data_IF_320069263771
#
_entry.id   IF_320069263771
#
_cell.length_a   1.000
_cell.length_b   1.000
_cell.length_c   1.000
_cell.angle_alpha   90.00
_cell.angle_beta   90.00
_cell.angle_gamma   90.00
#
_symmetry.space_group_name_H-M   'P 1'
#
loop_
_entity.id
_entity.type
_entity.pdbx_description
1 polymer ?
#
# COMPACT_ATOMS: atom_id res chain seq x y z
N UNK A 1 -14.75 0.32 1.83
CA UNK A 1 -14.56 1.87 2.11
C UNK A 1 -13.19 2.37 2.17
N UNK A 2 -13.02 3.25 1.71
CA UNK A 2 -11.40 3.53 1.11
C UNK A 2 -10.62 4.32 2.45
N UNK A 3 -10.19 3.84 3.14
CA UNK A 3 -9.34 3.81 4.52
C UNK A 3 -8.28 5.25 4.06
N UNK A 4 -8.03 5.34 2.98
CA UNK A 4 -7.38 6.34 2.57
C UNK A 4 -7.81 8.10 2.24
N UNK A 5 -8.89 8.39 2.86
CA UNK A 5 -9.39 9.65 2.44
C UNK A 5 -9.70 10.37 3.26
N UNK A 6 -9.20 10.07 4.54
CA UNK A 6 -8.85 10.52 6.14
C UNK A 6 -8.23 12.03 6.29
N UNK A 7 -7.18 11.47 5.41
CA UNK A 7 -6.06 12.37 5.54
C UNK A 7 -6.24 13.83 5.21
N UNK A 8 -5.94 15.22 6.04
CA UNK A 8 -6.29 16.37 5.45
C UNK A 8 -5.46 17.00 4.18
N UNK A 9 -4.23 16.23 4.11
CA UNK A 9 -3.22 16.62 2.67
C UNK A 9 -2.77 15.16 2.16
N UNK A 10 -3.15 15.23 0.77
CA UNK A 10 -2.14 13.72 -0.34
C UNK A 10 -1.19 14.86 -0.82
N UNK A 11 0.08 14.32 -0.94
CA UNK A 11 1.57 14.07 -2.00
C UNK A 11 1.02 13.45 -2.98
N UNK A 12 1.60 13.86 -4.21
CA UNK A 12 2.05 12.95 -5.28
C UNK A 12 3.37 13.81 -6.31
N UNK A 13 3.59 13.30 -7.00
CA UNK A 13 4.39 13.46 -7.97
C UNK A 13 3.67 14.25 -8.98
N UNK A 14 3.88 15.24 -10.17
CA UNK A 14 3.56 15.69 -11.55
C UNK A 14 3.30 14.49 -12.55
N UNK A 15 2.45 13.63 -12.28
CA UNK A 15 1.93 12.52 -13.68
C UNK A 15 0.88 12.76 -13.53
N UNK A 16 0.10 12.51 -15.21
CA UNK A 16 -0.93 12.69 -15.56
C UNK A 16 -2.12 11.55 -14.96
N UNK A 17 -1.73 10.88 -14.25
CA UNK A 17 -2.23 9.38 -13.50
C UNK A 17 -2.64 9.88 -12.38
N UNK A 18 -2.10 10.92 -11.69
CA UNK A 18 -2.21 11.34 -10.49
C UNK A 18 -3.54 12.30 -10.29
N UNK A 19 -4.28 13.26 -11.81
CA UNK A 19 -4.66 14.41 -11.98
C UNK A 19 -6.19 14.06 -11.11
N UNK A 20 -6.58 12.86 -11.06
CA UNK A 20 -8.31 12.77 -10.89
C UNK A 20 -8.30 12.68 -9.13
N UNK A 21 -7.42 11.76 -8.40
CA UNK A 21 -6.62 12.10 -7.17
C UNK A 21 -7.12 13.38 -6.65
N UNK A 22 -5.99 14.27 -7.63
CA UNK A 22 -5.56 15.41 -7.19
C UNK A 22 -7.25 16.82 -7.31
N UNK A 23 -8.07 16.39 -7.94
CA UNK A 23 -9.00 17.42 -8.49
C UNK A 23 -10.01 16.88 -7.30
N UNK A 24 -10.10 15.67 -7.22
CA UNK A 24 -11.02 15.01 -6.01
C UNK A 24 -10.63 15.71 -4.76
N UNK A 25 -9.26 15.82 -4.33
CA UNK A 25 -8.88 16.38 -3.38
C UNK A 25 -9.07 17.92 -2.51
N UNK A 26 -8.98 18.25 -3.85
CA UNK A 26 -9.23 19.93 -3.76
C UNK A 26 -10.74 20.15 -3.59
N UNK A 27 -11.87 19.39 -4.92
CA UNK A 27 -13.17 19.14 -4.50
C UNK A 27 -13.54 19.50 -3.27
N UNK A 28 -13.07 17.92 -2.65
CA UNK A 28 -13.40 17.92 -1.26
C UNK A 28 -12.90 18.47 -0.41
N UNK A 29 -11.59 19.36 -0.10
CA UNK A 29 -10.78 19.63 0.95
C UNK A 29 -10.44 21.23 0.84
N UNK A 30 -10.31 21.36 -0.48
CA UNK A 30 -10.00 22.95 -0.78
C UNK A 30 -8.63 22.91 -1.07
N UNK A 31 -8.48 23.79 -1.47
CA UNK A 31 -6.76 24.77 -1.42
C UNK A 31 -5.69 24.23 -0.52
N UNK A 32 -4.86 23.46 -0.81
CA UNK A 32 -3.36 22.97 -0.07
C UNK A 32 -3.83 21.42 0.41
N UNK A 33 -5.01 21.02 0.29
CA UNK A 33 -5.07 19.26 0.49
C UNK A 33 -4.41 18.57 -0.45
N UNK A 34 -3.76 18.86 -1.64
CA UNK A 34 -2.92 17.99 -2.53
C UNK A 34 -1.73 18.99 -2.86
N UNK A 35 -0.98 18.22 -2.63
CA UNK A 35 0.80 18.54 -2.13
C UNK A 35 1.21 18.03 -3.47
N UNK A 36 1.91 18.99 -4.66
CA UNK A 36 2.14 18.69 -5.72
C UNK A 36 4.11 19.30 -5.72
N UNK A 37 4.83 17.82 -5.79
CA UNK A 37 6.29 18.30 -5.88
C UNK A 37 7.14 17.16 -6.96
N UNK A 38 8.33 17.66 -6.71
CA UNK A 38 9.33 16.80 -7.27
C UNK A 38 9.17 15.14 -6.66
N UNK A 39 9.77 13.99 -7.25
CA UNK A 39 9.53 12.56 -7.07
C UNK A 39 10.58 12.52 -5.94
N UNK A 40 11.88 13.09 -5.98
CA UNK A 40 12.63 12.90 -4.87
C UNK A 40 12.17 12.87 -3.18
N UNK A 41 10.70 13.98 -3.26
CA UNK A 41 10.70 14.14 -1.76
C UNK A 41 9.18 12.84 -1.61
N UNK A 42 9.21 12.00 -2.46
CA UNK A 42 8.06 10.99 -2.44
C UNK A 42 8.71 9.35 -1.86
N UNK A 43 10.44 9.84 -1.26
CA UNK A 43 10.81 8.75 -0.93
C UNK A 43 10.46 7.64 -0.01
N UNK A 44 9.11 7.99 0.90
CA UNK A 44 8.63 7.35 1.80
C UNK A 44 7.66 6.00 0.93
N UNK A 45 7.01 6.67 -0.17
CA UNK A 45 6.22 5.92 -0.93
C UNK A 45 6.62 5.52 -1.49
N UNK A 46 8.04 5.28 -2.33
CA UNK A 46 9.30 4.45 -3.15
C UNK A 46 10.04 3.71 -2.63
N UNK A 47 10.09 3.74 -0.95
CA UNK A 47 10.60 2.85 -0.33
C UNK A 47 10.19 1.72 -0.04
N UNK A 48 8.38 2.14 0.25
CA UNK A 48 7.26 0.78 0.47
C UNK A 48 7.06 0.27 -0.61
N UNK A 49 7.25 1.24 -1.93
CA UNK A 49 6.99 0.22 -3.18
C UNK A 49 8.36 -0.89 -3.56
N UNK A 50 9.36 -0.20 -2.83
CA UNK A 50 10.37 -1.41 -3.32
C UNK A 50 10.61 -2.24 -2.41
N UNK A 51 9.92 -2.23 -1.50
CA UNK A 51 9.71 -3.16 -0.03
C UNK A 51 8.32 -4.30 -0.47
N UNK A 52 7.76 -3.81 -1.08
CA UNK A 52 6.53 -4.77 -1.63
C UNK A 52 6.69 -5.22 -3.07
N UNK A 53 7.63 -5.09 -3.73
CA UNK A 53 7.85 -5.87 -4.82
C UNK A 53 9.14 -6.45 -4.46
N UNK A 54 10.17 -6.23 -2.96
CA UNK A 54 10.69 -7.59 -2.77
C UNK A 54 10.50 -8.51 -2.42
N UNK A 55 9.28 -8.71 -1.57
CA UNK A 55 8.21 -8.98 -0.27
C UNK A 55 8.03 -9.74 -1.27
N UNK A 56 7.03 -9.55 -2.20
CA UNK A 56 5.64 -9.83 -2.88
C UNK A 56 5.52 -10.36 -4.53
N UNK A 57 5.94 -9.26 -5.02
CA UNK A 57 5.60 -8.82 -6.72
C UNK A 57 6.98 -9.36 -7.45
N UNK A 58 8.34 -9.57 -6.79
CA UNK A 58 9.28 -9.82 -7.79
C UNK A 58 9.01 -11.26 -7.76
N UNK A 59 8.38 -12.15 -7.12
CA UNK A 59 8.13 -13.63 -7.39
C UNK A 59 7.03 -13.59 -8.93
N UNK A 60 5.98 -12.94 -8.56
CA UNK A 60 5.20 -13.00 -9.78
C UNK A 60 5.65 -12.37 -11.24
N UNK A 61 6.38 -11.49 -10.95
CA UNK A 61 7.13 -10.91 -11.78
C UNK A 61 8.44 -12.05 -12.31
N UNK A 62 8.82 -12.91 -12.00
CA UNK A 62 10.05 -13.94 -12.70
C UNK A 62 9.13 -14.66 -12.83
N UNK A 63 8.02 -15.30 -12.60
CA UNK A 63 7.20 -16.14 -13.10
C UNK A 63 6.61 -15.60 -14.30
N UNK A 64 5.68 -14.70 -14.20
CA UNK A 64 5.41 -14.57 -15.55
C UNK A 64 6.21 -14.24 -16.54
N UNK A 65 7.56 -13.54 -16.29
CA UNK A 65 8.51 -13.41 -17.38
C UNK A 65 9.15 -14.75 -18.01
N UNK A 66 9.42 -15.69 -17.18
CA UNK A 66 9.55 -16.99 -17.21
C UNK A 66 8.06 -18.19 -18.14
N UNK A 67 6.99 -17.36 -17.94
CA UNK A 67 6.08 -18.33 -18.82
C UNK A 67 6.11 -17.25 -20.40
N UNK A 68 6.84 -16.15 -20.38
CA UNK A 68 6.91 -15.83 -21.58
C UNK A 68 7.62 -16.62 -22.38
N UNK A 69 9.33 -16.75 -22.00
CA UNK A 69 10.41 -16.95 -22.14
C UNK A 69 10.00 -18.79 -22.65
N UNK A 70 9.37 -19.45 -22.01
CA UNK A 70 8.54 -20.63 -22.78
C UNK A 70 7.80 -20.31 -23.58
N UNK A 71 6.94 -19.37 -23.98
CA UNK A 71 6.18 -19.25 -25.11
C UNK A 71 4.98 -19.77 -24.53
N UNK A 72 4.55 -19.66 -22.91
CA UNK A 72 3.17 -20.30 -22.43
C UNK A 72 2.34 -18.83 -22.36
N UNK A 73 2.92 -17.88 -22.20
CA UNK A 73 2.40 -16.27 -22.21
C UNK A 73 2.87 -15.52 -23.77
N UNK A 74 1.69 -14.58 -24.21
CA UNK A 74 2.35 -13.88 -25.08
C UNK A 74 1.39 -12.57 -24.31
N UNK A 75 2.28 -11.37 -24.35
CA UNK A 75 1.73 -10.42 -23.59
C UNK A 75 1.20 -9.38 -24.63
N UNK A 76 1.10 -9.58 -25.49
CA UNK A 76 0.85 -8.94 -26.86
C UNK A 76 -0.44 -9.34 -27.64
N UNK A 77 -1.09 -10.80 -26.56
CA UNK A 77 -2.15 -11.13 -26.81
C UNK A 77 -3.32 -10.95 -25.88
N UNK A 78 -4.05 -10.76 -26.04
CA UNK A 78 -5.14 -9.50 -24.76
C UNK A 78 -6.04 -10.68 -24.40
N UNK A 79 -6.28 -11.94 -24.73
CA UNK A 79 -6.82 -12.85 -24.04
C UNK A 79 -6.11 -13.67 -23.19
N UNK A 80 -4.83 -13.72 -23.05
CA UNK A 80 -4.07 -14.24 -22.39
C UNK A 80 -3.37 -13.70 -21.36
N UNK A 81 -3.68 -11.87 -21.49
CA UNK A 81 -3.48 -11.08 -20.52
C UNK A 81 -4.74 -11.24 -19.78
N UNK A 82 -6.06 -11.44 -19.94
CA UNK A 82 -7.30 -11.04 -19.41
C UNK A 82 -6.98 -12.92 -18.25
N UNK A 83 -6.39 -14.02 -19.04
CA UNK A 83 -6.41 -15.53 -17.84
C UNK A 83 -5.29 -15.20 -16.96
N UNK A 84 -4.40 -14.67 -17.55
CA UNK A 84 -3.35 -14.58 -16.75
C UNK A 84 -3.94 -13.58 -15.19
N UNK A 85 -4.85 -12.78 -15.43
CA UNK A 85 -5.75 -11.82 -14.96
C UNK A 85 -6.55 -12.55 -13.96
N UNK A 86 -7.42 -13.01 -14.56
CA UNK A 86 -8.25 -14.56 -13.73
C UNK A 86 -7.94 -15.01 -12.92
N UNK A 87 -6.55 -15.80 -13.49
CA UNK A 87 -5.63 -16.99 -12.55
C UNK A 87 -5.30 -16.35 -10.97
N UNK A 88 -4.27 -15.09 -11.72
CA UNK A 88 -3.08 -14.75 -10.42
C UNK A 88 -3.84 -13.66 -9.51
N UNK A 89 -4.92 -12.88 -10.03
CA UNK A 89 -5.23 -11.43 -9.39
C UNK A 89 -5.59 -12.04 -7.69
N UNK A 90 -6.18 -12.98 -7.28
CA UNK A 90 -6.30 -13.45 -6.19
C UNK A 90 -5.43 -13.81 -5.38
N UNK A 91 -4.35 -14.74 -5.76
CA UNK A 91 -3.32 -15.00 -5.37
C UNK A 91 -2.14 -13.92 -5.13
N UNK A 92 -2.29 -12.91 -6.02
CA UNK A 92 -0.95 -11.70 -5.88
C UNK A 92 -2.00 -10.43 -4.67
N UNK A 93 -3.36 -10.55 -4.92
CA UNK A 93 -3.88 -9.80 -3.38
C UNK A 93 -4.17 -10.67 -2.54
N UNK A 94 -4.25 -11.90 -1.94
CA UNK A 94 -4.10 -12.78 -0.59
C UNK A 94 -2.63 -12.38 -0.38
N UNK A 95 -1.47 -12.59 -1.34
CA UNK A 95 -0.10 -12.23 -0.78
C UNK A 95 0.19 -11.32 -0.40
N UNK A 96 -0.40 -10.22 -0.91
CA UNK A 96 -0.18 -8.66 -0.71
C UNK A 96 -1.11 -8.24 0.66
N UNK A 97 -2.16 -8.50 0.96
CA UNK A 97 -2.68 -8.69 2.50
C UNK A 97 -2.02 -9.07 3.58
N UNK A 98 -1.42 -10.58 3.02
CA UNK A 98 -0.09 -11.07 4.51
C UNK A 98 0.80 -10.13 4.49
N UNK A 99 1.84 -9.45 3.51
CA UNK A 99 2.73 -8.81 3.18
C UNK A 99 2.16 -6.93 4.02
N UNK A 100 1.27 -6.43 4.25
CA UNK A 100 0.35 -5.67 4.50
C UNK A 100 0.38 -6.03 6.20
N UNK A 101 0.03 -7.01 6.64
CA UNK A 101 -0.33 -7.24 8.00
C UNK A 101 1.05 -7.64 8.46
N UNK A 102 1.97 -8.27 7.95
CA UNK A 102 3.37 -8.16 7.92
C UNK A 102 4.82 -7.34 8.45
N UNK A 103 4.09 -6.27 7.59
CA UNK A 103 4.74 -4.64 7.39
C UNK A 103 4.18 -4.17 7.75
N UNK A 104 2.61 -4.12 8.35
CA UNK A 104 2.66 -2.79 9.22
C UNK A 104 3.36 -2.87 10.84
N UNK A 105 3.60 -4.56 11.25
CA UNK A 105 4.20 -4.60 12.28
C UNK A 105 6.00 -4.96 12.38
N UNK A 106 6.50 -4.87 11.38
CA UNK A 106 8.11 -4.85 11.47
C UNK A 106 8.38 -3.82 11.83
N UNK A 107 9.19 -3.88 12.80
CA UNK A 107 10.13 -2.66 13.28
C UNK A 107 11.49 -1.85 12.20
N UNK A 108 10.54 -0.94 12.13
CA UNK A 108 12.16 0.29 11.28
C UNK A 108 12.86 0.89 11.81
N UNK A 109 13.71 0.68 11.62
CA UNK A 109 14.82 1.04 12.34
C UNK A 109 15.42 2.24 12.69
N UNK A 110 14.96 3.28 11.85
CA UNK A 110 15.37 4.83 12.10
C UNK A 110 14.41 5.04 13.77
N UNK A 111 13.14 4.88 13.72
CA UNK A 111 12.62 4.78 14.60
C UNK A 111 12.10 3.59 15.60
N UNK A 112 12.82 3.13 15.20
CA UNK A 112 12.56 1.63 16.44
C UNK A 112 11.29 0.98 16.96
N UNK A 113 10.20 1.79 15.84
CA UNK A 113 8.97 1.21 16.17
C UNK A 113 8.43 0.56 15.49
N UNK A 114 7.07 -0.45 14.74
CA UNK A 114 6.39 -0.25 13.66
C UNK A 114 5.19 1.02 13.26
N UNK A 115 5.49 0.46 11.94
CA UNK A 115 4.54 1.57 11.02
C UNK A 115 3.24 1.55 11.98
N UNK A 116 2.75 0.70 12.41
CA UNK A 116 1.19 0.24 12.84
C UNK A 116 1.35 1.45 14.65
N UNK A 117 2.63 1.27 15.43
CA UNK A 117 2.68 1.73 16.43
C UNK A 117 2.80 3.34 16.49
N UNK A 118 3.55 3.73 15.44
CA UNK A 118 3.86 4.67 14.56
C UNK A 118 2.28 5.93 14.55
N UNK A 119 1.41 4.73 13.69
CA UNK A 119 0.25 5.30 13.18
C UNK A 119 -0.90 5.63 14.29
N UNK A 120 -0.77 4.67 15.47
CA UNK A 120 -1.72 4.24 16.80
C UNK A 120 -0.95 5.86 17.39
N UNK A 121 0.42 5.70 17.42
CA UNK A 121 0.63 7.32 18.12
C UNK A 121 -0.17 8.43 17.83
N UNK A 122 0.12 8.50 16.69
CA UNK A 122 -0.44 9.99 15.22
C UNK A 122 -1.59 9.83 15.88
N UNK A 123 -2.70 8.76 16.04
CA UNK A 123 -4.37 9.17 15.84
C UNK A 123 -4.40 9.27 17.28
N UNK A 124 -3.79 9.04 18.64
CA UNK A 124 -3.85 9.23 20.33
C UNK A 124 -3.69 10.74 20.34
N UNK A 125 -2.61 11.57 19.48
CA UNK A 125 -1.97 12.47 19.46
C UNK A 125 -2.93 13.86 19.00
N UNK A 126 -3.16 12.99 17.61
CA UNK A 126 -4.05 13.79 16.42
C UNK A 126 -4.97 13.22 16.16
N UNK A 127 -6.06 13.01 16.19
CA UNK A 127 -7.05 12.07 15.82
C UNK A 127 -7.78 12.07 14.36
N UNK A 128 -7.91 11.32 13.46
CA UNK A 128 -8.14 11.98 11.86
C UNK A 128 -8.48 10.41 11.88
N UNK A 129 -10.07 10.85 11.25
CA UNK A 129 -10.99 9.96 11.49
C UNK A 129 -11.52 9.30 12.05
N UNK A 130 -12.62 8.18 11.90
CA UNK A 130 -13.72 7.88 12.80
C UNK A 130 -13.09 6.48 12.73
N UNK A 131 -12.18 5.99 14.23
CA UNK A 131 -11.92 4.59 14.44
C UNK A 131 -12.67 4.44 15.12
N UNK A 132 -12.90 3.01 14.58
CA UNK A 132 -13.85 2.35 15.18
C UNK A 132 -13.39 2.25 16.48
N UNK A 133 -14.22 2.39 17.76
CA UNK A 133 -13.43 2.33 19.14
C UNK A 133 -12.91 1.32 19.75
N UNK A 134 -13.69 0.33 19.08
CA UNK A 134 -13.36 -1.47 19.00
C UNK A 134 -11.94 -2.07 18.72
N UNK A 135 -11.69 -1.34 17.59
CA UNK A 135 -10.42 -1.70 17.41
C UNK A 135 -8.87 -1.23 17.98
N UNK A 136 -8.77 0.09 18.44
CA UNK A 136 -8.17 0.04 19.06
C UNK A 136 -7.10 -0.84 20.14
N UNK A 137 -8.00 -1.67 20.72
CA UNK A 137 -7.30 -2.66 21.58
C UNK A 137 -6.71 -3.09 21.12
N UNK A 138 -6.45 -4.02 19.88
CA UNK A 138 -5.94 -4.99 18.85
C UNK A 138 -4.44 -4.56 18.51
N UNK A 139 -4.66 -2.69 18.11
CA UNK A 139 -3.38 -2.54 17.77
C UNK A 139 -2.24 -1.78 18.53
N UNK A 140 -1.53 -2.08 18.85
CA UNK A 140 0.26 -1.39 19.51
C UNK A 140 0.69 -2.56 20.59
N UNK A 141 0.14 -3.83 20.50
CA UNK A 141 0.99 -4.52 21.67
C UNK A 141 2.31 -5.57 20.70
N UNK A 142 3.41 -4.52 21.27
CA UNK A 142 4.28 -5.69 20.44
C UNK A 142 4.56 -6.77 21.07
N UNK A 143 4.29 -7.94 20.58
CA UNK A 143 4.37 -9.51 21.17
C UNK A 143 3.27 -10.32 21.46
N UNK A 144 2.31 -10.33 20.65
CA UNK A 144 0.96 -11.07 20.48
C UNK A 144 1.44 -11.50 19.01
N UNK A 145 1.63 -12.82 19.25
CA UNK A 145 1.31 -13.80 17.72
C UNK A 145 -0.25 -13.97 17.58
N UNK A 146 -0.81 -13.53 16.72
CA UNK A 146 -1.93 -14.00 15.80
C UNK A 146 -2.13 -14.96 15.47
N UNK A 147 -1.30 -16.51 16.25
CA UNK A 147 -1.05 -17.70 15.69
C UNK A 147 -2.13 -18.82 16.97
N UNK A 148 -2.15 -18.05 17.85
CA UNK A 148 -2.90 -18.73 18.90
C UNK A 148 -4.15 -18.36 19.08
N UNK A 149 -5.25 -18.92 17.84
CA UNK A 149 -6.29 -19.94 18.49
C UNK A 149 -7.12 -20.07 16.65
#
# INVERSE_FOLDING_TARGET
EFLGMEHRRVRSDKVLENILVADFMLGLKGPGSMITGPSTHNQRTERLWRDLYEGVLCYFYHMFYHMEDIGVLDPLNELYLMVLHYIFMYDINRDIDIWVDAWSCHRLRTTRSSPLALWVAGQMQNPVGAIPECDLQYYGVEGFDYFSL
#
